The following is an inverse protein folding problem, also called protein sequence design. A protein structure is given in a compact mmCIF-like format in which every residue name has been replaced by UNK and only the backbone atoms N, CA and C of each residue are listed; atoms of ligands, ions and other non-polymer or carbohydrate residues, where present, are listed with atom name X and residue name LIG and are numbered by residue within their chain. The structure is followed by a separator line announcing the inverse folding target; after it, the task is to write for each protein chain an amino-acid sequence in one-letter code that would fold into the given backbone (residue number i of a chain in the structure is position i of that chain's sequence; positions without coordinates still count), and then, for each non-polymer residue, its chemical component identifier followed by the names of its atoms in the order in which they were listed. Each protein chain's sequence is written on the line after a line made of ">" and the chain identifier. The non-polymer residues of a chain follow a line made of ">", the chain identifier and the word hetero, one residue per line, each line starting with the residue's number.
data_IF_797433491817
#
_entry.id   IF_797433491817
#
_cell.length_a   1.000
_cell.length_b   1.000
_cell.length_c   1.000
_cell.angle_alpha   90.00
_cell.angle_beta   90.00
_cell.angle_gamma   90.00
#
_symmetry.space_group_name_H-M   'P 1'
#
loop_
_entity.id
_entity.type
_entity.pdbx_description
1 polymer ?
#
# COMPACT_ATOMS: atom_id res chain seq x y z
N UNK A 1 -6.57 -23.21 -3.92
CA UNK A 1 -6.30 -21.58 -4.24
C UNK A 1 -5.14 -21.47 -4.93
N UNK A 2 -5.28 -20.49 -6.05
CA UNK A 2 -4.00 -20.31 -6.83
C UNK A 2 -2.91 -19.18 -6.43
N UNK A 3 -1.73 -18.83 -6.84
CA UNK A 3 -0.88 -18.26 -6.36
C UNK A 3 -1.32 -16.66 -6.46
N UNK A 4 -2.74 -16.24 -7.29
CA UNK A 4 -3.01 -14.98 -8.19
C UNK A 4 -4.18 -14.96 -6.50
N UNK A 5 -4.62 -16.22 -6.31
CA UNK A 5 -5.73 -15.62 -4.42
C UNK A 5 -5.14 -15.30 -3.23
N UNK A 6 -3.84 -16.30 -3.73
CA UNK A 6 -2.91 -15.78 -2.04
C UNK A 6 -2.39 -14.44 -2.21
N UNK A 7 -1.59 -13.99 -3.45
CA UNK A 7 -1.52 -12.35 -3.46
C UNK A 7 -2.47 -11.43 -3.59
N UNK A 8 -3.85 -11.84 -3.81
CA UNK A 8 -4.49 -11.14 -3.56
C UNK A 8 -5.28 -10.86 -2.35
N UNK A 9 -5.39 -12.08 -1.52
CA UNK A 9 -5.96 -12.18 -0.04
C UNK A 9 -4.75 -11.85 0.65
N UNK A 10 -3.60 -11.92 0.30
CA UNK A 10 -2.79 -11.49 0.92
C UNK A 10 -2.59 -9.66 1.46
N UNK A 11 -3.22 -9.22 0.11
CA UNK A 11 -2.51 -7.86 -0.03
C UNK A 11 -4.05 -6.88 0.72
N UNK A 12 -5.13 -7.64 0.08
CA UNK A 12 -6.47 -7.38 1.06
C UNK A 12 -6.23 -7.37 2.69
N UNK A 13 -5.55 -8.10 3.28
CA UNK A 13 -5.51 -8.26 4.51
C UNK A 13 -4.62 -7.00 4.82
N UNK A 14 -3.49 -6.96 4.77
CA UNK A 14 -2.60 -5.77 4.94
C UNK A 14 -3.20 -4.39 4.45
N UNK A 15 -3.57 -4.21 3.47
CA UNK A 15 -4.44 -2.95 3.50
C UNK A 15 -5.34 -2.63 4.13
N UNK A 16 -6.42 -4.16 4.57
CA UNK A 16 -7.61 -3.66 5.40
C UNK A 16 -6.85 -3.08 7.00
N UNK A 17 -5.73 -3.85 7.59
CA UNK A 17 -5.58 -3.73 8.90
C UNK A 17 -4.33 -2.36 8.92
N UNK A 18 -3.64 -2.15 7.74
CA UNK A 18 -3.14 -0.58 7.98
C UNK A 18 -3.89 0.20 7.73
N UNK A 19 -5.35 0.10 7.27
CA UNK A 19 -6.13 1.40 6.44
C UNK A 19 -7.04 1.50 8.29
N UNK A 20 -7.80 0.67 8.49
CA UNK A 20 -8.54 0.33 10.17
C UNK A 20 -7.27 0.82 11.00
N UNK A 21 -5.99 0.81 10.73
CA UNK A 21 -4.89 1.25 11.89
C UNK A 21 -4.39 2.76 12.08
N UNK A 22 -4.96 3.15 10.58
CA UNK A 22 -4.45 4.70 10.05
C UNK A 22 -5.54 5.67 10.52
N UNK A 23 -6.90 5.08 10.43
CA UNK A 23 -8.20 5.50 10.50
C UNK A 23 -8.85 5.18 12.13
N UNK A 24 -8.14 4.56 12.92
CA UNK A 24 -8.20 4.95 14.44
C UNK A 24 -7.48 5.03 15.38
N UNK A 25 -6.04 5.09 14.71
CA UNK A 25 -4.77 5.74 15.05
C UNK A 25 -4.04 6.15 14.58
N UNK A 26 -4.48 7.38 13.85
CA UNK A 26 -3.69 7.93 12.65
C UNK A 26 -2.49 8.16 13.47
N UNK A 27 -2.11 8.60 14.52
CA UNK A 27 -0.67 8.81 15.71
C UNK A 27 0.66 7.93 14.76
N UNK A 28 0.06 6.69 13.92
CA UNK A 28 0.86 5.86 13.78
C UNK A 28 1.54 5.93 12.44
N UNK A 29 1.18 7.01 11.87
CA UNK A 29 1.54 7.75 10.77
C UNK A 29 3.25 8.73 11.01
N UNK A 30 3.59 8.38 12.68
CA UNK A 30 4.46 9.10 13.06
C UNK A 30 5.74 7.96 12.93
N UNK A 31 5.89 6.51 12.39
CA UNK A 31 6.61 5.55 12.19
C UNK A 31 7.02 5.81 11.07
N UNK A 32 6.36 6.69 9.82
CA UNK A 32 6.98 7.11 8.46
C UNK A 32 7.87 8.02 8.55
N UNK A 33 8.27 8.60 9.78
CA UNK A 33 8.44 10.20 9.64
C UNK A 33 7.80 11.34 9.48
N UNK A 34 6.20 11.32 9.02
CA UNK A 34 5.29 12.59 9.01
C UNK A 34 4.70 12.68 10.11
N UNK A 35 4.44 14.05 10.39
CA UNK A 35 4.18 14.87 11.51
C UNK A 35 2.83 16.39 10.73
N UNK A 36 2.09 16.18 12.00
CA UNK A 36 0.92 17.26 11.50
C UNK A 36 1.16 18.45 12.70
N UNK A 37 1.00 19.70 12.19
CA UNK A 37 1.34 20.80 13.01
C UNK A 37 -0.29 21.16 13.31
N UNK A 38 -1.58 20.81 12.76
CA UNK A 38 -2.98 20.99 12.85
C UNK A 38 -3.86 19.84 12.93
N UNK A 39 -5.23 20.30 13.57
CA UNK A 39 -5.96 18.53 13.73
C UNK A 39 -6.25 18.53 12.37
N UNK A 40 -6.46 19.55 11.29
CA UNK A 40 -6.77 18.86 9.91
C UNK A 40 -5.82 17.96 9.31
N UNK A 41 -4.52 17.65 9.68
CA UNK A 41 -3.59 16.79 8.90
C UNK A 41 -4.23 15.46 9.95
N UNK A 42 -4.33 15.06 11.14
CA UNK A 42 -4.99 14.11 11.17
C UNK A 42 -6.39 13.41 10.55
N UNK A 43 -7.13 14.47 10.40
CA UNK A 43 -8.21 13.75 9.32
C UNK A 43 -7.86 13.56 7.56
N UNK A 44 -6.49 14.06 7.74
CA UNK A 44 -6.00 13.79 6.17
C UNK A 44 -5.40 12.59 6.32
N UNK A 45 -4.86 11.94 7.33
CA UNK A 45 -3.84 10.77 7.39
C UNK A 45 -5.33 9.62 7.12
N UNK A 46 -6.61 10.27 8.27
CA UNK A 46 -7.81 9.17 7.92
C UNK A 46 -8.25 8.83 6.81
N UNK A 47 -8.51 10.23 5.87
CA UNK A 47 -8.62 10.01 4.40
C UNK A 47 -7.66 9.04 3.45
N UNK A 48 -6.61 9.72 3.04
CA UNK A 48 -5.98 9.21 2.18
C UNK A 48 -4.83 8.01 2.86
N UNK A 49 -4.22 7.78 3.93
CA UNK A 49 -3.69 6.55 4.50
C UNK A 49 -5.04 5.62 5.24
N UNK A 50 -5.64 6.00 5.57
CA UNK A 50 -7.12 5.00 6.29
C UNK A 50 -7.73 4.53 5.23
N UNK A 51 -9.26 5.23 5.03
CA UNK A 51 -10.02 5.03 4.09
C UNK A 51 -10.02 4.44 2.77
N UNK A 52 -8.85 5.08 2.57
CA UNK A 52 -8.34 4.50 1.19
C UNK A 52 -7.50 3.73 1.06
N UNK A 53 -7.05 2.91 2.14
CA UNK A 53 -6.45 1.68 2.00
C UNK A 53 -7.66 0.64 2.40
N UNK A 54 -8.65 0.81 3.26
CA UNK A 54 -9.89 0.05 3.31
C UNK A 54 -10.75 -0.24 2.15
N UNK A 55 -11.24 0.91 1.48
CA UNK A 55 -12.24 1.15 0.34
C UNK A 55 -10.95 0.12 -0.84
N UNK A 56 -9.39 0.35 -1.28
CA UNK A 56 -9.37 -0.59 -1.94
C UNK A 56 -8.92 -1.86 -1.99
N UNK A 57 -9.03 -2.15 -0.21
CA UNK A 57 -9.20 -3.64 0.20
C UNK A 57 -10.54 -4.04 0.11
N UNK A 58 -11.26 -3.27 -0.03
CA UNK A 58 -12.82 -3.79 0.05
C UNK A 58 -13.29 -3.80 -1.89
N UNK A 59 -12.65 -3.07 -2.81
CA UNK A 59 -12.64 -3.40 -4.13
C UNK A 59 -12.36 -4.38 -4.70
N UNK A 60 -10.77 -4.78 -4.18
CA UNK A 60 -10.32 -5.98 -4.35
C UNK A 60 -10.57 -7.12 -3.97
N UNK A 61 -11.51 -7.53 -2.85
CA UNK A 61 -12.38 -8.50 -2.07
C UNK A 61 -13.77 -8.69 -3.24
N UNK A 62 -14.51 -7.41 -3.37
CA UNK A 62 -15.26 -7.50 -4.51
C UNK A 62 -15.09 -8.16 -5.92
N UNK A 63 -13.63 -7.60 -6.18
CA UNK A 63 -13.05 -8.27 -7.24
C UNK A 63 -12.95 -9.99 -7.82
N UNK A 64 -11.89 -10.03 -6.58
CA UNK A 64 -12.27 -11.78 -5.84
C UNK A 64 -13.13 -12.34 -6.19
N UNK A 65 -14.25 -11.61 -5.09
CA UNK A 65 -15.89 -12.59 -5.04
C UNK A 65 -16.64 -12.56 -6.14
N UNK A 66 -16.01 -11.34 -7.48
CA UNK A 66 -16.58 -11.68 -8.96
C UNK A 66 -16.10 -12.59 -9.58
N UNK A 67 -15.15 -13.30 -9.26
CA UNK A 67 -13.95 -14.55 -10.33
C UNK A 67 -13.23 -13.39 -11.41
N UNK A 68 -12.91 -12.39 -10.42
CA UNK A 68 -11.75 -11.07 -11.21
C UNK A 68 -10.32 -10.89 -10.71
N UNK A 69 -10.37 -12.03 -10.11
CA UNK A 69 -8.52 -12.27 -9.59
C UNK A 69 -7.57 -11.87 -10.12
N UNK A 70 -7.32 -12.19 -11.25
CA UNK A 70 -6.09 -11.69 -12.32
C UNK A 70 -6.28 -10.08 -12.62
N UNK A 71 -7.92 -9.33 -13.15
CA UNK A 71 -7.49 -8.18 -12.78
C UNK A 71 -7.45 -7.58 -11.67
N UNK A 72 -7.70 -7.95 -10.51
CA UNK A 72 -7.73 -7.40 -9.17
C UNK A 72 -5.89 -7.78 -8.69
N UNK A 73 -5.32 -8.61 -8.99
CA UNK A 73 -3.49 -8.64 -8.74
C UNK A 73 -3.01 -7.42 -9.95
N UNK A 74 -3.44 -7.35 -11.29
CA UNK A 74 -3.06 -6.29 -11.99
C UNK A 74 -3.18 -5.25 -12.14
N UNK A 75 -4.54 -4.36 -10.88
CA UNK A 75 -4.58 -3.38 -10.39
C UNK A 75 -3.63 -3.24 -9.18
N UNK A 76 -3.59 -4.44 -8.60
CA UNK A 76 -2.31 -4.17 -7.34
C UNK A 76 -0.85 -3.82 -7.85
N UNK A 77 -0.36 -5.05 -8.84
CA UNK A 77 0.86 -4.87 -9.67
C UNK A 77 0.95 -3.53 -9.92
N UNK A 78 -0.11 -2.63 -11.18
CA UNK A 78 -0.16 -0.97 -10.88
C UNK A 78 0.27 -0.20 -9.60
N UNK A 79 -0.94 -0.71 -8.89
CA UNK A 79 -1.11 0.51 -7.51
C UNK A 79 0.37 0.63 -7.20
N UNK A 80 0.95 -0.63 -6.62
CA UNK A 80 2.28 -0.61 -6.08
C UNK A 80 3.40 -0.58 -6.87
N UNK A 81 3.49 -0.55 -7.92
CA UNK A 81 4.64 0.31 -8.58
C UNK A 81 4.29 1.85 -8.74
N UNK A 82 3.69 2.06 -9.03
CA UNK A 82 3.32 3.83 -8.70
C UNK A 82 3.94 4.43 -7.59
N UNK A 83 3.10 3.48 -6.67
CA UNK A 83 3.54 4.06 -5.30
C UNK A 83 5.70 4.06 -5.37
N UNK A 84 5.57 3.14 -5.52
CA UNK A 84 7.33 2.88 -5.49
C UNK A 84 7.95 3.44 -6.54
N UNK A 85 7.46 3.63 -7.49
CA UNK A 85 8.34 4.69 -8.88
C UNK A 85 8.64 6.13 -7.76
N UNK A 86 7.15 6.18 -7.26
CA UNK A 86 6.77 8.03 -6.82
C UNK A 86 7.98 7.53 -5.62
N UNK A 87 8.13 7.11 -4.96
CA UNK A 87 8.78 6.71 -3.48
C UNK A 87 10.26 7.13 -4.01
N UNK A 88 10.83 6.38 -4.92
CA UNK A 88 12.03 6.85 -5.61
C UNK A 88 12.32 7.90 -6.24
N UNK A 89 11.76 8.15 -6.52
CA UNK A 89 11.48 9.63 -7.40
C UNK A 89 11.51 10.67 -6.74
N UNK A 90 10.41 10.34 -5.38
CA UNK A 90 10.53 11.41 -4.17
C UNK A 90 11.33 11.97 -3.45
N UNK A 91 11.91 10.77 -3.20
CA UNK A 91 13.16 10.08 -2.27
C UNK A 91 14.44 10.87 -3.25
N UNK A 92 14.59 11.48 -4.24
CA UNK A 92 15.60 11.83 -5.05
C UNK A 92 15.41 13.03 -4.93
N UNK A 93 13.99 13.34 -5.75
CA UNK A 93 13.87 15.27 -5.30
C UNK A 93 13.79 15.60 -3.78
N UNK A 94 13.59 15.17 -2.54
CA UNK A 94 13.87 15.70 -1.48
C UNK A 94 14.68 15.48 -0.81
N UNK A 95 15.76 14.89 -1.38
CA UNK A 95 16.90 14.07 -0.54
C UNK A 95 16.95 13.27 0.45
N UNK A 96 15.63 12.69 0.85
CA UNK A 96 15.55 11.95 1.98
C UNK A 96 15.94 10.61 2.18
N UNK A 97 17.79 10.33 1.38
CA UNK A 97 17.77 9.12 1.22
C UNK A 97 18.41 8.74 2.85
N UNK A 98 18.56 9.69 3.76
CA UNK A 98 18.73 9.19 4.89
C UNK A 98 18.29 9.29 5.76
N UNK A 99 16.58 9.30 5.38
CA UNK A 99 15.73 8.70 6.81
C UNK A 99 16.17 7.49 6.87
N UNK A 100 15.81 7.54 7.93
CA UNK A 100 15.90 5.72 8.75
C UNK A 100 13.78 5.08 8.17
N UNK A 101 13.44 5.79 8.06
CA UNK A 101 11.94 5.41 7.13
C UNK A 101 11.97 4.43 5.66
N UNK A 102 12.86 5.75 5.00
CA UNK A 102 13.00 5.71 3.54
C UNK A 102 14.06 4.57 2.85
N UNK A 103 14.61 4.34 4.05
CA UNK A 103 15.89 3.09 3.84
C UNK A 103 15.23 2.03 4.38
N UNK A 104 14.02 1.51 4.94
CA UNK A 104 13.37 0.56 5.11
C UNK A 104 12.36 0.23 4.03
N UNK A 105 11.52 1.99 3.13
CA UNK A 105 10.24 1.56 2.63
C UNK A 105 10.54 1.15 1.57
N UNK A 106 11.63 2.03 0.91
CA UNK A 106 12.17 1.28 -0.45
C UNK A 106 12.19 0.04 -0.46
N UNK A 107 13.35 -0.87 -0.06
CA UNK A 107 13.63 -2.01 -0.33
C UNK A 107 12.56 -2.77 -0.02
N UNK A 108 11.79 -2.60 1.08
CA UNK A 108 10.41 -3.01 1.05
C UNK A 108 9.25 -3.06 0.53
N UNK A 109 8.75 -1.77 -0.52
CA UNK A 109 8.14 -1.86 -1.65
C UNK A 109 8.60 -2.42 -3.05
N UNK A 110 10.26 -2.45 -2.88
CA UNK A 110 10.45 -3.00 -4.19
C UNK A 110 10.10 -5.06 -4.20
N UNK A 111 10.79 -5.25 -3.08
CA UNK A 111 10.26 -6.86 -2.98
C UNK A 111 8.70 -6.77 -2.73
N UNK A 112 8.32 -6.10 -2.10
CA UNK A 112 6.64 -5.99 -2.74
C UNK A 112 6.16 -6.45 -4.24
N UNK A 113 6.64 -5.08 -4.63
CA UNK A 113 6.59 -5.34 -6.69
C UNK A 113 6.55 -6.42 -7.23
N UNK A 114 8.23 -6.77 -6.70
CA UNK A 114 8.73 -8.22 -7.22
C UNK A 114 7.71 -9.60 -6.87
N UNK A 115 7.19 -9.55 -5.56
CA UNK A 115 6.24 -10.48 -5.47
C UNK A 115 5.01 -10.52 -6.21
N UNK A 116 4.42 -9.27 -5.97
CA UNK A 116 3.60 -9.36 -7.04
C UNK A 116 3.49 -9.61 -8.49
N UNK A 117 4.21 -9.21 -9.09
CA UNK A 117 4.41 -9.25 -10.50
C UNK A 117 5.30 -10.28 -10.45
N UNK A 118 5.67 -11.38 -9.74
CA UNK A 118 6.03 -12.47 -9.66
C UNK A 118 5.12 -13.31 -9.83
N UNK A 119 3.90 -13.29 -8.78
CA UNK A 119 2.62 -13.44 -8.86
C UNK A 119 1.92 -13.92 -10.14
N UNK A 120 2.03 -12.59 -10.79
CA UNK A 120 1.41 -11.89 -12.08
C UNK A 120 1.50 -13.19 -12.61
N UNK A 121 2.83 -13.16 -13.33
CA UNK A 121 3.72 -13.95 -14.61
C UNK A 121 3.11 -15.81 -14.33
N UNK A 122 3.06 -16.07 -13.07
CA UNK A 122 3.03 -17.59 -12.52
C UNK A 122 1.66 -18.21 -12.76
N UNK A 123 0.86 -17.02 -12.70
CA UNK A 123 -0.63 -17.10 -12.62
C UNK A 123 -1.49 -17.03 -13.43
#
# INVERSE_FOLDING_TARGET
>A
MTIAHIAVGASILYFLGFGIGMIVRPALIKNFDLEWSAPTGKTEVRCYYGALSVGLSVFMGYLMYRHMTLPALTGMCIFATSVFVMRVIGTAIDKSWASSYTKLAIPTEALFVLALGGARILA
#
